data_IF_882334287595
#
_entry.id   IF_882334287595
#
_cell.length_a   1.000
_cell.length_b   1.000
_cell.length_c   1.000
_cell.angle_alpha   90.00
_cell.angle_beta   90.00
_cell.angle_gamma   90.00
#
_symmetry.space_group_name_H-M   'P 1'
#
loop_
_entity.id
_entity.type
_entity.pdbx_description
1 polymer ?
#
# COMPACT_ATOMS: atom_id res chain seq x y z
N UNK A 1 9.63 -13.44 14.74
CA UNK A 1 9.50 -12.01 14.94
C UNK A 1 7.86 -12.29 16.18
N UNK A 2 8.49 -11.68 17.65
CA UNK A 2 6.99 -11.86 18.37
C UNK A 2 5.89 -10.36 17.76
N UNK A 3 4.52 -10.49 16.95
CA UNK A 3 4.04 -9.80 16.70
C UNK A 3 3.29 -9.18 18.06
N UNK A 4 3.31 -8.08 18.55
CA UNK A 4 3.02 -7.38 19.48
C UNK A 4 1.65 -6.38 19.21
N UNK A 5 0.76 -6.52 20.50
CA UNK A 5 -1.03 -6.24 20.04
C UNK A 5 -0.73 -4.50 19.46
N UNK A 6 0.48 -3.98 19.77
CA UNK A 6 0.23 -2.22 18.96
C UNK A 6 0.68 -2.74 17.48
N UNK A 7 1.36 -3.56 17.14
CA UNK A 7 1.34 -3.77 15.59
C UNK A 7 0.58 -4.09 14.96
N UNK A 8 -0.60 -5.07 15.46
CA UNK A 8 -1.45 -5.57 14.76
C UNK A 8 -2.94 -4.65 14.75
N UNK A 9 -2.18 -3.83 15.55
CA UNK A 9 -3.32 -2.57 15.38
C UNK A 9 -3.23 -1.46 14.44
N UNK A 10 -1.57 -1.41 14.33
CA UNK A 10 -1.46 0.01 13.24
C UNK A 10 -1.60 -0.77 11.80
N UNK A 11 -1.18 -2.42 11.87
CA UNK A 11 -1.41 -3.07 10.27
C UNK A 11 -2.68 -2.94 10.23
N UNK A 12 -3.90 -3.06 11.20
CA UNK A 12 -5.59 -2.60 10.89
C UNK A 12 -6.08 -1.67 10.15
N UNK A 13 -5.34 -0.57 11.39
CA UNK A 13 -5.77 0.50 10.73
C UNK A 13 -5.27 0.92 9.68
N UNK A 14 -4.26 0.73 9.07
CA UNK A 14 -3.97 1.38 8.32
C UNK A 14 -3.92 0.24 6.76
N UNK A 15 -4.31 -1.12 6.68
CA UNK A 15 -5.28 -1.44 6.04
C UNK A 15 -6.54 -1.09 5.79
N UNK A 16 -7.41 -0.39 6.76
CA UNK A 16 -8.54 -0.21 6.47
C UNK A 16 -8.48 1.30 5.91
N UNK A 17 -7.09 1.85 5.87
CA UNK A 17 -7.14 3.31 5.51
C UNK A 17 -7.07 2.59 3.81
N UNK A 18 -6.05 2.09 3.72
CA UNK A 18 -5.61 1.76 2.61
C UNK A 18 -6.81 0.88 1.07
N UNK A 19 -7.96 0.33 2.11
CA UNK A 19 -9.15 -0.04 1.64
C UNK A 19 -9.84 1.24 1.38
N UNK A 20 -10.67 2.23 1.75
CA UNK A 20 -11.06 3.44 1.41
C UNK A 20 -9.91 4.40 0.73
N UNK A 21 -9.30 4.47 0.46
CA UNK A 21 -8.48 5.23 -0.27
C UNK A 21 -8.50 4.72 -1.78
N UNK A 22 -8.47 3.42 -1.86
CA UNK A 22 -9.18 2.16 -3.50
C UNK A 22 -10.21 2.61 -3.51
N UNK A 23 -11.13 3.21 -3.06
CA UNK A 23 -12.35 3.25 -3.84
C UNK A 23 -12.62 5.21 -3.59
N UNK A 24 -11.46 5.81 -3.30
CA UNK A 24 -11.90 7.41 -4.11
C UNK A 24 -11.55 7.09 -5.74
N UNK A 25 -12.55 7.64 -6.02
CA UNK A 25 -12.02 7.30 -8.31
C UNK A 25 -11.08 8.18 -8.66
N UNK A 26 -10.24 7.62 -9.17
CA UNK A 26 -8.69 8.66 -9.25
C UNK A 26 -9.18 9.68 -10.34
N UNK A 27 -8.58 10.78 -10.56
CA UNK A 27 -8.47 12.00 -11.08
C UNK A 27 -8.11 11.18 -12.40
N UNK A 28 -9.05 11.72 -13.66
CA UNK A 28 -9.10 11.65 -14.93
C UNK A 28 -7.83 12.69 -15.41
N UNK A 29 -6.74 11.85 -16.57
CA UNK A 29 -5.95 12.54 -16.56
C UNK A 29 -5.87 13.31 -18.09
N UNK A 30 -6.22 14.49 -18.08
CA UNK A 30 -6.46 15.29 -19.66
C UNK A 30 -5.25 14.80 -20.56
N UNK A 31 -6.07 14.53 -21.43
CA UNK A 31 -5.10 13.94 -22.65
C UNK A 31 -4.45 12.42 -23.26
N UNK A 32 -4.84 11.93 -22.30
CA UNK A 32 -5.02 10.18 -22.15
C UNK A 32 -6.64 9.47 -21.84
N UNK A 33 -6.99 8.93 -22.55
CA UNK A 33 -8.15 8.29 -23.25
C UNK A 33 -8.15 7.38 -21.72
N UNK A 34 -7.60 6.48 -20.84
CA UNK A 34 -7.42 5.63 -19.85
C UNK A 34 -6.51 6.02 -18.77
N UNK A 35 -6.02 7.21 -18.65
CA UNK A 35 -4.77 7.34 -17.74
C UNK A 35 -5.59 7.88 -16.28
N UNK A 36 -5.45 7.20 -15.20
CA UNK A 36 -5.96 7.74 -13.88
C UNK A 36 -4.99 7.73 -13.10
N UNK A 37 -5.02 8.79 -12.30
CA UNK A 37 -4.01 9.21 -11.61
C UNK A 37 -4.67 8.42 -9.89
N UNK A 38 -4.24 6.92 -9.69
CA UNK A 38 -5.03 6.29 -8.41
C UNK A 38 -4.10 6.83 -7.02
N UNK A 39 -4.59 7.41 -5.99
CA UNK A 39 -4.40 8.22 -4.90
C UNK A 39 -3.75 7.33 -3.91
N UNK A 40 -3.97 5.92 -4.65
CA UNK A 40 -3.14 4.63 -4.18
C UNK A 40 -1.35 4.96 -4.47
N UNK A 41 -1.41 5.30 -5.49
CA UNK A 41 0.54 5.72 -5.69
C UNK A 41 0.73 6.15 -4.70
N UNK A 42 0.30 7.42 -3.90
CA UNK A 42 0.94 8.45 -3.12
C UNK A 42 1.13 7.66 -1.42
N UNK A 43 -0.49 6.83 -1.37
CA UNK A 43 -0.02 5.76 0.02
C UNK A 43 1.23 4.93 0.28
N UNK A 44 0.96 4.13 -1.02
CA UNK A 44 2.43 3.08 -1.18
C UNK A 44 3.28 3.43 -0.21
N UNK A 45 4.38 4.93 -0.54
CA UNK A 45 5.48 5.24 -0.36
C UNK A 45 5.19 5.73 1.34
N UNK A 46 4.07 6.06 1.54
CA UNK A 46 4.11 6.47 2.92
C UNK A 46 3.62 5.74 3.98
N UNK A 47 3.18 4.10 3.59
CA UNK A 47 2.66 2.81 4.16
C UNK A 47 4.18 2.18 4.97
N UNK A 48 5.07 2.25 3.52
CA UNK A 48 6.66 1.86 3.45
C UNK A 48 7.18 2.09 4.43
N UNK A 49 7.55 3.64 4.28
CA UNK A 49 8.13 4.88 5.34
C UNK A 49 7.69 5.23 6.44
N UNK A 50 6.45 4.31 7.04
CA UNK A 50 5.70 4.69 8.24
C UNK A 50 5.87 3.56 9.22
N UNK A 51 5.57 2.60 8.51
CA UNK A 51 5.62 0.93 9.31
C UNK A 51 6.46 0.27 8.85
N UNK A 52 7.56 0.85 7.88
CA UNK A 52 8.69 -0.19 7.31
C UNK A 52 8.59 -1.45 6.50
N UNK A 53 9.31 -1.83 5.76
CA UNK A 53 8.72 -3.18 4.84
C UNK A 53 7.99 -4.06 4.94
N UNK A 54 8.58 -4.75 6.34
CA UNK A 54 7.46 -5.91 6.78
C UNK A 54 6.31 -5.44 6.86
N UNK A 55 5.85 -4.95 7.89
CA UNK A 55 4.75 -4.11 8.96
C UNK A 55 3.58 -3.61 7.90
N UNK A 56 4.63 -2.73 7.14
CA UNK A 56 3.97 -2.00 5.83
C UNK A 56 3.36 -2.75 4.41
N UNK A 57 4.42 -4.28 4.09
CA UNK A 57 3.85 -5.12 3.03
C UNK A 57 2.41 -5.71 3.72
N UNK A 58 2.43 -6.10 4.73
CA UNK A 58 1.15 -6.81 5.25
C UNK A 58 0.07 -6.23 5.50
N UNK A 59 0.60 -5.00 6.07
CA UNK A 59 -0.93 -4.21 5.93
C UNK A 59 -1.66 -3.89 4.48
N UNK A 60 -0.49 -3.06 3.56
CA UNK A 60 -0.77 -3.11 2.23
C UNK A 60 -1.55 -4.15 1.25
N UNK A 61 -0.23 -5.41 1.70
CA UNK A 61 -1.37 -6.58 0.88
C UNK A 61 -3.33 -6.73 2.04
N UNK A 62 -3.37 -7.26 3.05
CA UNK A 62 -4.33 -7.10 3.36
C UNK A 62 -5.47 -5.67 3.02
N UNK A 63 -5.10 -4.81 3.04
CA UNK A 63 -5.94 -3.70 2.40
C UNK A 63 -6.25 -4.06 1.22
N UNK A 64 -5.51 -4.35 0.40
CA UNK A 64 -5.61 -4.45 -1.48
C UNK A 64 -6.42 -5.71 -1.31
N UNK A 65 -6.28 -6.82 -0.73
CA UNK A 65 -6.68 -7.60 -0.66
C UNK A 65 -8.30 -7.73 -0.43
N UNK A 66 -8.61 -7.07 0.82
CA UNK A 66 -10.19 -7.19 0.96
C UNK A 66 -10.33 -6.17 -0.33
N UNK A 67 -9.47 -5.21 -0.77
CA UNK A 67 -10.05 -3.80 -1.86
C UNK A 67 -10.71 -4.81 -3.53
N UNK A 68 -9.91 -6.16 -3.65
CA UNK A 68 -10.19 -6.62 -4.37
C UNK A 68 -11.32 -7.35 -4.71
N UNK A 69 -12.13 -7.87 -3.30
CA UNK A 69 -12.94 -8.81 -2.93
C UNK A 69 -14.73 -7.69 -2.97
N UNK A 70 -14.25 -6.50 -3.20
CA UNK A 70 -15.82 -5.42 -3.71
C UNK A 70 -15.20 -4.99 -4.36
N UNK A 71 -16.07 -4.50 -5.59
CA UNK A 71 -17.47 -4.89 -5.87
C UNK A 71 -17.48 -6.06 -7.07
N UNK A 72 -16.08 -6.97 -7.45
CA UNK A 72 -15.91 -7.86 -8.18
C UNK A 72 -14.71 -8.01 -8.29
N UNK A 73 -14.92 -9.64 -8.02
CA UNK A 73 -13.27 -10.57 -8.10
C UNK A 73 -13.19 -10.56 -9.61
N UNK A 74 -11.90 -9.55 -10.24
CA UNK A 74 -11.73 -9.80 -11.54
C UNK A 74 -10.42 -10.75 -11.53
N UNK A 75 -9.83 -11.64 -12.39
CA UNK A 75 -8.82 -12.23 -12.56
C UNK A 75 -7.86 -11.45 -12.62
N UNK A 76 -7.52 -10.00 -13.32
CA UNK A 76 -6.99 -9.17 -13.54
C UNK A 76 -6.53 -8.24 -12.05
N UNK A 77 -7.66 -8.13 -11.53
CA UNK A 77 -7.32 -7.67 -10.12
C UNK A 77 -6.32 -8.29 -9.00
N UNK A 78 -6.98 -9.75 -9.11
CA UNK A 78 -6.25 -10.87 -8.41
C UNK A 78 -4.64 -10.83 -8.92
N UNK A 79 -3.76 -10.59 -10.13
CA UNK A 79 -2.71 -10.51 -10.46
C UNK A 79 -2.09 -9.42 -10.52
N UNK A 80 -3.20 -8.33 -9.85
CA UNK A 80 -2.82 -6.92 -9.35
C UNK A 80 -2.42 -6.76 -7.89
N UNK A 81 -3.14 -8.35 -7.20
CA UNK A 81 -2.44 -8.37 -5.80
C UNK A 81 -1.48 -8.17 -5.47
N UNK A 82 -0.09 -8.47 -5.67
CA UNK A 82 1.19 -8.57 -5.15
C UNK A 82 1.60 -6.60 -5.71
N UNK A 83 0.89 -5.84 -6.61
CA UNK A 83 1.80 -4.73 -7.06
C UNK A 83 2.20 -4.02 -5.80
N UNK A 84 0.72 -3.52 -5.15
CA UNK A 84 0.70 -2.67 -4.20
C UNK A 84 1.94 -3.10 -2.75
N UNK A 85 1.58 -4.21 -2.13
CA UNK A 85 2.58 -4.84 -0.93
C UNK A 85 4.15 -4.98 -1.18
N UNK A 86 4.60 -5.33 -3.06
CA UNK A 86 6.03 -5.46 -3.48
C UNK A 86 6.91 -3.71 -3.21
N UNK A 87 6.11 -2.82 -4.13
CA UNK A 87 6.71 -1.64 -4.18
C UNK A 87 6.26 -0.60 -2.34
N UNK A 88 5.52 -0.96 -1.60
CA UNK A 88 5.15 -0.61 -0.30
C UNK A 88 6.40 -1.08 0.04
N UNK A 89 6.90 -2.59 0.22
CA UNK A 89 8.00 -3.12 1.27
C UNK A 89 9.47 -2.43 0.50
N UNK A 90 9.45 -2.42 -0.65
CA UNK A 90 10.31 -1.33 -1.51
C UNK A 90 10.85 -0.11 -0.88
N UNK A 91 9.25 0.42 -0.94
CA UNK A 91 9.69 2.16 -0.05
C UNK A 91 10.01 1.95 0.89
N UNK A 92 9.63 0.69 1.73
CA UNK A 92 10.09 0.81 3.35
C UNK A 92 11.26 0.54 3.31
N UNK A 93 11.99 -0.50 2.75
CA UNK A 93 13.68 -0.58 2.14
C UNK A 93 14.19 0.54 1.71
N UNK A 94 13.84 1.13 0.81
CA UNK A 94 15.03 2.52 0.58
C UNK A 94 14.42 3.44 1.66
N UNK A 95 13.70 3.48 2.10
CA UNK A 95 13.55 4.83 3.43
C UNK A 95 14.38 4.03 4.81
N UNK A 96 14.23 3.27 5.13
CA UNK A 96 15.63 2.60 5.84
C UNK A 96 16.49 2.45 5.41
N UNK A 97 17.28 2.63 4.16
CA UNK A 97 18.38 3.07 3.99
C UNK A 97 19.04 4.47 3.65
N UNK A 98 18.00 5.01 3.69
CA UNK A 98 18.31 6.78 3.49
C UNK A 98 18.49 6.77 5.18
N UNK A 99 17.64 6.42 6.21
CA UNK A 99 18.19 7.19 7.60
C UNK A 99 19.22 6.32 8.14
N UNK A 100 19.66 5.53 7.37
CA UNK A 100 21.47 4.96 7.67
C UNK A 100 22.44 5.57 7.34
N UNK A 101 21.89 6.37 6.26
CA UNK A 101 22.93 7.53 5.51
C UNK A 101 23.22 8.79 5.96
N UNK A 102 22.31 9.24 6.47
CA UNK A 102 22.00 10.77 7.35
C UNK A 102 22.82 10.92 8.27
N UNK A 103 22.93 9.67 9.41
CA UNK A 103 23.67 9.64 9.96
C UNK A 103 25.23 9.27 10.34
N UNK A 104 25.77 8.91 9.10
CA UNK A 104 27.15 8.69 9.07
C UNK A 104 28.01 9.77 8.66
#
# INVERSE_FOLDING_TARGET
MKINAKQIALISVFSALQLIISRLPGIPIIGIAQGKIEPQLFLMPTLGMVLGPWLGGAAAFLGNFIAWLIPETTFYGMLMLPTIPIGTMVCGFLSRKSSKSIGS
#
